data_IF_095781599470
#
_entry.id   IF_095781599470
#
_cell.length_a   1.000
_cell.length_b   1.000
_cell.length_c   1.000
_cell.angle_alpha   90.00
_cell.angle_beta   90.00
_cell.angle_gamma   90.00
#
_symmetry.space_group_name_H-M   'P 1'
#
loop_
_entity.id
_entity.type
_entity.pdbx_description
1 polymer ?
#
# COMPACT_ATOMS: atom_id res chain seq x y z
N UNK A 1 44.38 -17.20 33.69
CA UNK A 1 43.50 -17.61 32.38
C UNK A 1 42.59 -16.78 31.85
N UNK A 2 43.63 -16.03 31.02
CA UNK A 2 42.22 -14.03 30.34
C UNK A 2 42.94 -14.75 29.32
N UNK A 3 41.75 -14.78 28.28
CA UNK A 3 41.24 -14.72 26.67
C UNK A 3 39.92 -15.67 27.03
N UNK A 4 38.67 -14.85 26.33
CA UNK A 4 38.74 -13.74 25.11
C UNK A 4 37.85 -12.66 25.15
N UNK A 5 38.16 -11.95 25.51
CA UNK A 5 36.83 -10.35 24.78
C UNK A 5 37.51 -9.11 23.86
N UNK A 6 36.93 -9.90 22.69
CA UNK A 6 37.86 -9.21 21.25
C UNK A 6 37.70 -9.74 20.15
N UNK A 7 36.26 -9.33 19.69
CA UNK A 7 36.49 -9.80 18.36
C UNK A 7 34.40 -9.27 17.83
N UNK A 8 34.09 -8.17 18.14
CA UNK A 8 33.04 -7.50 17.86
C UNK A 8 33.12 -6.13 18.19
N UNK A 9 34.17 -5.69 16.49
CA UNK A 9 34.05 -4.80 16.55
C UNK A 9 34.96 -4.41 15.36
N UNK A 10 34.53 -4.45 14.21
CA UNK A 10 35.41 -4.11 12.96
C UNK A 10 34.24 -4.43 11.61
N UNK A 11 32.92 -4.51 11.82
CA UNK A 11 31.90 -4.77 10.65
C UNK A 11 31.18 -3.44 10.05
N UNK A 12 31.39 -2.39 10.05
CA UNK A 12 30.52 -1.18 9.81
C UNK A 12 31.67 0.26 8.77
N UNK A 13 33.09 -0.79 8.67
CA UNK A 13 33.33 0.65 7.05
C UNK A 13 33.24 -0.41 5.86
N UNK A 14 32.69 -0.69 4.65
CA UNK A 14 32.78 -1.00 3.59
C UNK A 14 31.75 -0.48 2.83
N UNK A 15 30.99 0.43 2.33
CA UNK A 15 29.93 0.86 1.74
C UNK A 15 29.71 2.18 1.72
N UNK A 16 31.06 2.84 1.36
CA UNK A 16 30.98 3.81 0.47
C UNK A 16 31.93 4.47 -0.84
N UNK A 17 31.65 3.47 -1.65
CA UNK A 17 32.52 3.71 -2.95
C UNK A 17 31.67 2.90 -3.94
N UNK A 18 30.48 3.26 -4.48
CA UNK A 18 30.60 3.00 -6.00
C UNK A 18 28.52 3.21 -6.27
N UNK A 19 28.16 4.10 -7.25
CA UNK A 19 29.47 4.84 -8.32
C UNK A 19 28.51 6.16 -9.16
N UNK A 20 28.73 7.06 -9.24
CA UNK A 20 28.61 7.91 -10.25
C UNK A 20 28.31 7.32 -11.68
N UNK A 21 27.62 6.58 -12.09
CA UNK A 21 27.30 6.36 -13.32
C UNK A 21 26.09 6.39 -13.91
N UNK A 22 25.51 7.42 -14.77
CA UNK A 22 24.48 7.41 -15.64
C UNK A 22 24.29 6.13 -16.60
N UNK A 23 23.07 5.68 -15.99
CA UNK A 23 22.45 4.31 -16.96
C UNK A 23 20.98 4.60 -16.35
N UNK A 24 20.49 5.04 -17.92
CA UNK A 24 18.85 4.86 -17.74
C UNK A 24 18.62 3.45 -17.08
N UNK A 25 17.97 3.59 -16.01
CA UNK A 25 16.36 2.25 -15.27
C UNK A 25 15.69 3.04 -15.79
N UNK A 26 15.89 2.47 -17.28
CA UNK A 26 14.86 1.98 -17.81
C UNK A 26 13.85 1.14 -16.54
N UNK A 27 13.52 1.99 -15.61
CA UNK A 27 12.20 1.38 -14.95
C UNK A 27 11.26 0.70 -15.52
N UNK A 28 11.38 -0.74 -15.99
CA UNK A 28 10.56 -1.33 -16.61
C UNK A 28 9.22 -1.83 -15.12
N UNK A 29 8.69 -1.13 -14.85
CA UNK A 29 7.56 -0.81 -13.79
C UNK A 29 6.97 -2.26 -14.53
N UNK A 30 6.93 -3.23 -14.79
CA UNK A 30 5.98 -4.64 -15.39
C UNK A 30 4.77 -4.06 -14.98
N UNK A 31 3.96 -3.69 -15.62
CA UNK A 31 3.01 -3.09 -16.05
C UNK A 31 2.02 -4.14 -15.55
N UNK A 32 1.41 -4.09 -14.11
CA UNK A 32 0.64 -4.64 -13.29
C UNK A 32 -0.14 -5.18 -14.16
N UNK A 33 -0.58 -6.44 -14.74
CA UNK A 33 -1.98 -6.49 -15.68
C UNK A 33 -3.11 -6.56 -15.05
N UNK A 34 -4.02 -5.53 -15.55
CA UNK A 34 -5.29 -5.45 -14.57
C UNK A 34 -6.34 -4.69 -15.08
N UNK A 35 -7.53 -4.38 -14.71
CA UNK A 35 -8.21 -4.12 -15.62
C UNK A 35 -9.09 -2.98 -14.22
N UNK A 36 -10.01 -1.91 -14.71
CA UNK A 36 -10.36 -0.69 -13.93
C UNK A 36 -12.15 -0.81 -14.09
N UNK A 37 -12.23 -1.44 -13.14
CA UNK A 37 -13.49 -2.18 -12.57
C UNK A 37 -14.32 -1.09 -11.50
N UNK A 38 -16.06 -0.86 -11.91
CA UNK A 38 -16.74 -0.46 -11.25
C UNK A 38 -16.89 -0.96 -9.91
N UNK A 39 -16.64 -0.62 -8.36
CA UNK A 39 -16.77 -1.37 -6.88
C UNK A 39 -18.17 -1.88 -7.10
N UNK A 40 -18.82 -3.33 -7.01
CA UNK A 40 -19.61 -3.73 -7.07
C UNK A 40 -20.23 -3.05 -5.89
N UNK A 41 -19.99 -2.64 -4.59
CA UNK A 41 -20.47 -2.65 -3.24
C UNK A 41 -20.05 -3.90 -2.19
N UNK A 42 -19.81 -3.25 -1.19
CA UNK A 42 -19.54 -4.58 -0.14
C UNK A 42 -18.90 -3.97 1.18
N UNK A 43 -18.27 -4.40 2.12
CA UNK A 43 -17.51 -3.67 3.36
C UNK A 43 -17.14 -2.22 2.96
N UNK A 44 -16.83 -1.85 1.66
CA UNK A 44 -16.15 -0.70 1.75
C UNK A 44 -17.09 0.44 0.78
N UNK A 45 -17.84 -0.02 0.69
CA UNK A 45 -19.79 1.08 -0.20
C UNK A 45 -19.32 2.55 0.70
N UNK A 46 -19.04 2.85 1.88
CA UNK A 46 -18.88 3.86 2.34
C UNK A 46 -17.74 4.95 1.97
N UNK A 47 -16.87 3.90 1.13
CA UNK A 47 -15.48 4.70 1.35
C UNK A 47 -15.05 4.96 -0.14
N UNK A 48 -15.60 3.52 -0.97
CA UNK A 48 -14.96 3.59 -2.03
C UNK A 48 -16.42 4.60 -3.45
N UNK A 49 -16.24 5.10 -3.92
CA UNK A 49 -17.41 5.48 -4.78
C UNK A 49 -16.63 5.89 -6.03
N UNK A 50 -15.61 5.19 -6.42
CA UNK A 50 -15.16 5.39 -7.87
C UNK A 50 -14.64 4.15 -8.50
N UNK A 51 -13.98 4.07 -9.83
CA UNK A 51 -13.15 3.07 -10.21
C UNK A 51 -12.60 2.46 -9.54
N UNK A 52 -12.16 1.37 -9.75
CA UNK A 52 -10.77 0.34 -8.79
C UNK A 52 -10.32 -0.30 -9.49
N UNK A 53 -8.85 -0.15 -9.01
CA UNK A 53 -7.87 -1.15 -10.24
C UNK A 53 -7.66 -2.40 -9.74
N UNK A 54 -8.07 -3.91 -10.73
CA UNK A 54 -7.94 -4.86 -9.98
C UNK A 54 -6.85 -5.54 -11.03
N UNK A 55 -6.00 -6.13 -10.10
CA UNK A 55 -5.57 -7.18 -10.51
C UNK A 55 -5.68 -8.35 -10.86
N UNK A 56 -5.07 -8.66 -12.45
CA UNK A 56 -5.40 -9.91 -13.24
C UNK A 56 -5.27 -11.02 -12.36
N UNK A 57 -6.56 -11.88 -12.86
CA UNK A 57 -6.71 -12.97 -11.43
C UNK A 57 -7.42 -12.78 -10.26
N UNK A 58 -7.43 -11.46 -9.66
CA UNK A 58 -8.10 -11.62 -8.25
C UNK A 58 -9.60 -10.70 -8.61
N UNK A 59 -10.34 -11.53 -7.81
CA UNK A 59 -11.73 -11.07 -8.02
C UNK A 59 -12.32 -10.21 -6.96
N UNK A 60 -12.94 -9.55 -6.97
CA UNK A 60 -13.78 -8.88 -5.80
C UNK A 60 -14.27 -9.81 -4.92
N UNK A 61 -14.85 -10.95 -4.86
CA UNK A 61 -15.09 -12.10 -3.94
C UNK A 61 -14.19 -12.79 -3.11
N UNK A 62 -12.69 -12.42 -3.69
CA UNK A 62 -11.58 -12.69 -2.71
C UNK A 62 -11.70 -11.46 -1.86
N UNK A 63 -11.24 -10.39 -2.55
CA UNK A 63 -11.03 -9.10 -1.97
C UNK A 63 -11.94 -9.11 -0.18
N UNK A 64 -12.99 -9.24 -1.15
CA UNK A 64 -14.55 -9.09 -0.08
C UNK A 64 -14.84 -10.40 1.32
N UNK A 65 -14.18 -11.67 0.67
CA UNK A 65 -14.06 -12.42 1.58
C UNK A 65 -12.77 -12.56 2.72
N UNK A 66 -11.71 -11.27 2.64
CA UNK A 66 -10.44 -11.04 3.55
C UNK A 66 -10.81 -10.30 4.03
N UNK A 67 -11.66 -9.10 3.55
CA UNK A 67 -12.30 -7.94 4.32
C UNK A 67 -13.43 -8.42 5.55
N UNK A 68 -14.47 -9.59 5.44
CA UNK A 68 -15.47 -10.14 5.32
C UNK A 68 -15.03 -10.76 7.03
N UNK A 69 -13.66 -11.66 7.43
CA UNK A 69 -13.13 -11.81 8.05
C UNK A 69 -13.00 -10.67 9.16
N UNK A 70 -12.48 -9.34 8.40
CA UNK A 70 -11.89 -8.21 9.73
C UNK A 70 -13.81 -7.71 10.19
N UNK A 71 -15.03 -8.09 8.97
CA UNK A 71 -15.97 -7.64 9.85
C UNK A 71 -16.66 -8.02 11.13
N UNK A 72 -16.20 -9.39 11.77
CA UNK A 72 -16.30 -9.95 13.19
C UNK A 72 -15.43 -9.31 13.75
N UNK A 73 -14.29 -8.70 13.29
CA UNK A 73 -13.75 -8.04 14.51
C UNK A 73 -14.26 -6.93 14.79
N UNK A 74 -14.29 -5.94 14.00
CA UNK A 74 -14.90 -4.77 13.54
C UNK A 74 -15.99 -4.17 14.02
N UNK A 75 -16.55 -5.99 14.65
CA UNK A 75 -18.14 -5.69 15.23
C UNK A 75 -17.72 -5.81 16.82
N UNK A 76 -16.68 -6.30 16.76
CA UNK A 76 -16.48 -6.12 18.47
C UNK A 76 -15.43 -4.61 18.87
N UNK A 77 -14.88 -4.51 17.55
CA UNK A 77 -14.14 -3.25 17.95
C UNK A 77 -15.24 -1.75 18.30
N UNK A 78 -15.98 -2.16 17.55
CA UNK A 78 -17.38 -1.11 17.31
C UNK A 78 -17.56 -0.63 18.71
N UNK A 79 -17.98 -1.84 19.79
CA UNK A 79 -18.56 -1.80 20.46
C UNK A 79 -17.58 -1.13 21.86
N UNK A 80 -16.17 -1.33 21.52
CA UNK A 80 -15.07 -0.37 22.00
C UNK A 80 -14.99 1.24 21.57
N UNK A 81 -15.06 1.42 20.51
CA UNK A 81 -14.74 2.52 19.99
C UNK A 81 -15.30 2.52 18.37
N UNK A 82 -15.82 3.12 18.33
CA UNK A 82 -16.53 3.35 16.53
C UNK A 82 -15.74 4.57 15.74
N UNK A 83 -15.21 5.34 16.96
CA UNK A 83 -14.25 6.00 16.13
C UNK A 83 -12.93 5.53 15.43
N UNK A 84 -12.31 4.44 16.00
CA UNK A 84 -11.33 3.55 15.84
C UNK A 84 -11.59 2.94 14.39
N UNK A 85 -12.55 2.60 14.66
CA UNK A 85 -13.41 1.34 13.45
C UNK A 85 -13.70 2.22 12.03
N UNK A 86 -14.51 3.43 12.24
CA UNK A 86 -14.18 4.08 10.98
C UNK A 86 -13.01 4.63 10.28
N UNK A 87 -12.44 5.26 11.09
CA UNK A 87 -10.63 5.60 10.81
C UNK A 87 -10.10 4.20 10.03
N UNK A 88 -9.78 3.38 10.54
CA UNK A 88 -9.23 2.02 9.76
C UNK A 88 -10.18 1.74 8.68
N UNK A 89 -11.15 1.66 8.48
CA UNK A 89 -11.78 1.41 6.75
C UNK A 89 -11.28 2.52 5.98
N UNK A 90 -11.58 3.87 6.49
CA UNK A 90 -11.22 5.38 5.41
C UNK A 90 -9.99 5.23 5.30
N UNK A 91 -8.67 4.34 5.60
CA UNK A 91 -7.71 4.20 5.45
C UNK A 91 -7.14 2.99 4.68
N UNK A 92 -7.95 1.87 5.65
CA UNK A 92 -7.84 0.14 4.38
C UNK A 92 -8.49 0.06 2.95
N UNK A 93 -9.73 0.99 2.97
CA UNK A 93 -10.51 0.72 2.00
C UNK A 93 -9.63 1.29 0.33
N UNK A 94 -9.17 2.24 0.51
CA UNK A 94 -8.61 2.78 -0.72
C UNK A 94 -6.79 1.93 -0.51
N UNK A 95 -6.37 1.29 0.29
CA UNK A 95 -5.61 0.32 -0.04
C UNK A 95 -6.12 -0.66 -0.58
N UNK A 96 -6.74 -1.45 -0.35
CA UNK A 96 -7.21 -2.58 -0.60
C UNK A 96 -8.20 -1.84 -2.05
N UNK A 97 -8.66 -1.22 -2.69
CA UNK A 97 -9.56 -0.71 -3.87
C UNK A 97 -8.37 0.70 -3.99
N UNK A 98 -7.05 0.83 -4.64
CA UNK A 98 -6.67 1.67 -5.20
C UNK A 98 -7.29 2.58 -6.92
N UNK A 99 -7.53 3.74 -6.62
CA UNK A 99 -8.10 4.41 -7.63
C UNK A 99 -7.52 4.36 -9.00
N UNK A 100 -8.31 3.67 -9.85
CA UNK A 100 -7.88 4.10 -11.30
C UNK A 100 -7.43 5.33 -11.85
N UNK A 101 -6.73 5.05 -11.74
CA UNK A 101 -5.81 6.56 -12.65
C UNK A 101 -6.11 6.04 -14.14
N UNK A 102 -7.02 6.32 -15.06
CA UNK A 102 -6.81 6.59 -16.64
C UNK A 102 -5.57 7.34 -17.04
N UNK A 103 -4.64 6.94 -17.92
CA UNK A 103 -3.93 7.56 -18.28
C UNK A 103 -4.53 8.68 -19.52
N UNK A 104 -5.33 10.02 -18.60
CA UNK A 104 -5.59 10.99 -19.31
C UNK A 104 -5.54 12.36 -17.83
N UNK A 105 -4.44 12.17 -17.44
CA UNK A 105 -4.10 13.52 -16.68
C UNK A 105 -2.37 13.99 -16.97
N UNK A 106 -2.12 13.99 -18.52
CA UNK A 106 -0.84 14.27 -18.49
C UNK A 106 -0.48 15.91 -17.36
N UNK A 107 0.15 16.35 -16.85
CA UNK A 107 0.40 16.94 -15.99
C UNK A 107 -0.33 18.09 -15.24
N UNK A 108 0.01 18.61 -13.76
CA UNK A 108 0.44 19.29 -12.87
C UNK A 108 0.07 18.87 -11.22
N UNK A 109 1.48 18.65 -11.13
CA UNK A 109 2.17 20.09 -10.19
C UNK A 109 1.20 20.29 -8.54
N UNK A 110 1.75 19.75 -7.38
CA UNK A 110 1.95 20.75 -6.67
C UNK A 110 2.71 20.48 -4.86
N UNK A 111 3.58 20.47 -4.65
CA UNK A 111 3.82 20.24 -3.42
C UNK A 111 2.99 21.37 -2.77
N UNK A 112 2.31 21.33 -1.40
CA UNK A 112 2.76 22.37 -0.42
C UNK A 112 2.67 21.74 1.05
N UNK A 113 3.53 21.45 1.66
CA UNK A 113 3.73 22.56 3.02
C UNK A 113 5.25 22.40 3.56
N UNK A 114 6.07 23.23 2.91
CA UNK A 114 7.22 23.77 4.04
C UNK A 114 6.58 25.00 4.77
N UNK A 115 6.37 24.56 5.96
CA UNK A 115 6.78 25.83 6.98
C UNK A 115 7.20 25.26 8.38
#
# INVERSE_FOLDING_TARGET
>A
MFAALGTILTLFAAVYAQSTTTSGSSNSSTAATGQCLTYPGGVCSGYVNYTVYMPEGVSFQQVEQQLSVLTNLSALLSDIDYACVESYYRFACPFYYSRCVSESANESTQDPDSL
#
